data_IF_853113252929
#
_entry.id   IF_853113252929
#
_cell.length_a   1.000
_cell.length_b   1.000
_cell.length_c   1.000
_cell.angle_alpha   90.00
_cell.angle_beta   90.00
_cell.angle_gamma   90.00
#
_symmetry.space_group_name_H-M   'P 1'
#
loop_
_entity.id
_entity.type
_entity.pdbx_description
1 polymer ?
#
# COMPACT_ATOMS: atom_id res chain seq x y z
N UNK A 1 -17.35 16.19 24.00
CA UNK A 1 -18.54 15.56 24.06
C UNK A 1 -18.43 13.81 23.52
N UNK A 2 -18.57 12.82 24.19
CA UNK A 2 -18.21 11.72 23.55
C UNK A 2 -19.31 11.15 23.00
N UNK A 3 -19.53 10.72 21.42
CA UNK A 3 -20.52 10.04 21.09
C UNK A 3 -20.47 8.49 21.39
N UNK A 4 -21.54 7.83 21.39
CA UNK A 4 -22.29 6.36 21.68
C UNK A 4 -21.16 5.82 21.08
N UNK A 5 -20.56 4.57 20.84
CA UNK A 5 -20.10 3.57 19.96
C UNK A 5 -20.69 3.24 18.44
N UNK A 6 -21.75 2.97 18.16
CA UNK A 6 -22.68 3.05 17.53
C UNK A 6 -22.75 4.13 16.57
N UNK A 7 -22.73 5.21 16.98
CA UNK A 7 -22.97 6.55 16.13
C UNK A 7 -21.56 6.47 15.68
N UNK A 8 -20.23 6.70 16.59
CA UNK A 8 -18.87 6.54 15.82
C UNK A 8 -18.71 5.61 14.48
N UNK A 9 -19.16 4.03 14.95
CA UNK A 9 -19.27 3.39 13.92
C UNK A 9 -20.02 3.93 12.53
N UNK A 10 -21.16 4.62 12.41
CA UNK A 10 -21.78 5.36 11.33
C UNK A 10 -20.70 6.88 10.54
N UNK A 11 -20.33 7.22 11.45
CA UNK A 11 -19.15 8.06 11.61
C UNK A 11 -18.24 7.73 10.58
N UNK A 12 -17.46 6.56 10.83
CA UNK A 12 -16.58 5.91 10.20
C UNK A 12 -16.82 5.25 8.43
N UNK A 13 -18.00 4.57 8.76
CA UNK A 13 -18.93 4.54 7.67
C UNK A 13 -18.46 5.15 7.02
N UNK A 14 -19.09 6.48 7.22
CA UNK A 14 -19.18 7.86 6.31
C UNK A 14 -17.94 8.32 5.83
N UNK A 15 -16.89 8.11 6.58
CA UNK A 15 -15.75 8.56 6.10
C UNK A 15 -14.97 7.58 5.05
N UNK A 16 -15.35 6.45 5.23
CA UNK A 16 -14.86 5.21 4.65
C UNK A 16 -15.82 5.66 3.22
N UNK A 17 -17.00 5.86 2.97
CA UNK A 17 -17.63 6.13 1.88
C UNK A 17 -17.23 7.80 1.18
N UNK A 18 -16.56 8.24 1.87
CA UNK A 18 -15.95 9.61 1.33
C UNK A 18 -14.29 9.69 0.60
N UNK A 19 -13.57 8.80 1.30
CA UNK A 19 -12.53 8.13 1.01
C UNK A 19 -12.35 7.00 -0.25
N UNK A 20 -12.91 6.12 -0.40
CA UNK A 20 -13.87 5.38 -1.72
C UNK A 20 -14.34 6.35 -3.10
N UNK A 21 -14.79 7.31 -2.69
CA UNK A 21 -15.81 8.40 -3.81
C UNK A 21 -14.40 9.34 -4.35
N UNK A 22 -13.67 9.40 -3.38
CA UNK A 22 -11.99 10.32 -3.47
C UNK A 22 -11.33 9.60 -4.12
N UNK A 23 -11.19 8.54 -4.18
CA UNK A 23 -9.93 7.28 -4.48
C UNK A 23 -10.66 7.09 -6.23
N UNK A 24 -12.00 6.57 -6.03
CA UNK A 24 -12.26 5.94 -7.30
C UNK A 24 -12.23 7.16 -8.75
N UNK A 25 -12.61 8.65 -8.04
CA UNK A 25 -12.69 9.78 -8.99
C UNK A 25 -11.98 10.13 -9.45
N UNK A 26 -10.51 10.14 -8.32
CA UNK A 26 -9.33 10.77 -9.05
C UNK A 26 -8.62 9.69 -9.32
N UNK A 27 -8.82 8.47 -9.11
CA UNK A 27 -7.65 7.11 -9.85
C UNK A 27 -8.66 6.33 -10.76
N UNK A 28 -9.00 5.38 -10.42
CA UNK A 28 -9.94 4.59 -10.78
C UNK A 28 -10.43 4.75 -12.18
N UNK A 29 -11.46 5.78 -11.89
CA UNK A 29 -12.62 5.91 -12.99
C UNK A 29 -11.72 7.44 -13.59
N UNK A 30 -10.27 7.66 -13.69
CA UNK A 30 -9.79 9.28 -14.60
C UNK A 30 -9.88 8.60 -16.33
N UNK A 31 -10.46 9.80 -17.02
CA UNK A 31 -10.17 9.50 -18.50
C UNK A 31 -8.93 9.18 -19.05
N UNK A 32 -7.51 9.92 -18.06
CA UNK A 32 -6.46 10.03 -18.30
C UNK A 32 -6.04 8.29 -17.95
N UNK A 33 -5.10 7.59 -18.82
CA UNK A 33 -4.56 6.57 -17.95
C UNK A 33 -3.58 7.18 -17.22
N UNK A 34 -2.97 8.23 -17.89
CA UNK A 34 -1.53 8.64 -17.20
C UNK A 34 -2.09 9.09 -15.62
N UNK A 35 -3.59 9.32 -15.08
CA UNK A 35 -3.25 9.12 -14.03
C UNK A 35 -3.95 7.77 -13.12
N UNK A 36 -4.48 7.05 -13.67
CA UNK A 36 -4.67 5.70 -13.40
C UNK A 36 -3.55 5.44 -12.26
N UNK A 37 -4.19 5.12 -10.93
CA UNK A 37 -3.31 4.23 -9.84
C UNK A 37 -3.80 3.03 -10.14
N UNK A 38 -3.15 1.77 -10.46
CA UNK A 38 -3.72 0.01 -10.05
C UNK A 38 -3.75 -0.02 -8.98
N UNK A 39 -2.46 0.57 -8.36
CA UNK A 39 -2.01 -0.44 -6.88
C UNK A 39 -3.15 0.62 -5.60
N UNK A 40 -3.00 2.33 -5.74
CA UNK A 40 -3.47 2.78 -4.88
C UNK A 40 -5.21 3.80 -5.05
N UNK A 41 -5.65 2.04 -4.49
CA UNK A 41 -6.79 2.09 -5.36
C UNK A 41 -7.85 1.76 -3.87
N UNK A 42 -9.47 1.94 -3.76
CA UNK A 42 -10.44 1.25 -3.66
C UNK A 42 -9.68 -0.18 -2.95
N UNK A 43 -9.30 -0.56 -3.73
CA UNK A 43 -9.01 -2.01 -3.29
C UNK A 43 -8.05 -2.21 -2.33
N UNK A 44 -6.86 -1.38 -2.44
CA UNK A 44 -5.17 -1.53 -1.51
C UNK A 44 -5.74 -0.92 -0.30
N UNK A 45 -6.68 0.59 -0.36
CA UNK A 45 -7.22 1.38 0.88
C UNK A 45 -7.92 0.88 2.19
N UNK A 46 -9.21 -0.40 1.31
CA UNK A 46 -9.65 -1.57 2.19
C UNK A 46 -9.01 -2.49 2.79
N UNK A 47 -7.85 -3.12 2.00
CA UNK A 47 -6.90 -4.27 2.33
C UNK A 47 -6.59 -3.45 3.36
N UNK A 48 -5.51 -2.66 3.37
CA UNK A 48 -5.22 -2.07 4.42
C UNK A 48 -6.10 -2.25 5.73
N UNK A 49 -7.05 -1.15 5.48
CA UNK A 49 -8.15 -1.08 6.52
C UNK A 49 -8.45 -2.68 7.31
N UNK A 50 -8.88 -3.86 6.74
CA UNK A 50 -8.84 -4.97 6.77
C UNK A 50 -7.69 -5.30 7.54
N UNK A 51 -6.88 -4.92 7.27
CA UNK A 51 -4.90 -5.81 7.81
C UNK A 51 -5.03 -4.49 9.07
N UNK A 52 -5.07 -3.60 9.25
CA UNK A 52 -5.06 -3.24 10.57
C UNK A 52 -6.07 -3.19 11.67
N UNK A 53 -7.32 -3.46 11.29
CA UNK A 53 -8.24 -4.00 12.47
C UNK A 53 -7.94 -5.37 12.35
N UNK A 54 -7.47 -6.23 11.78
CA UNK A 54 -6.83 -7.62 12.34
C UNK A 54 -6.04 -7.44 13.32
N UNK A 55 -4.60 -6.70 12.92
CA UNK A 55 -3.62 -6.41 13.67
C UNK A 55 -4.57 -5.72 15.26
N UNK A 56 -5.05 -4.86 15.66
CA UNK A 56 -5.97 -3.89 15.99
C UNK A 56 -6.61 -5.15 17.35
N UNK A 57 -7.51 -5.74 16.75
CA UNK A 57 -8.48 -6.80 16.85
C UNK A 57 -6.85 -8.18 18.21
N UNK A 58 -5.92 -8.08 17.64
CA UNK A 58 -5.02 -9.29 17.93
C UNK A 58 -5.02 -8.53 19.16
N UNK A 59 -4.52 -7.56 19.17
CA UNK A 59 -3.43 -6.66 20.34
C UNK A 59 -4.78 -6.32 21.22
N UNK A 60 -5.81 -6.17 21.05
CA UNK A 60 -6.95 -5.51 21.94
C UNK A 60 -6.96 -6.88 22.93
N UNK A 61 -7.31 -8.56 22.28
CA UNK A 61 -7.80 -9.67 22.66
C UNK A 61 -7.11 -10.49 23.39
N UNK A 62 -5.28 -9.46 23.40
CA UNK A 62 -4.84 -9.74 24.56
C UNK A 62 -4.83 -9.23 25.75
N UNK A 63 -4.79 -8.06 25.71
CA UNK A 63 -5.21 -7.04 26.57
C UNK A 63 -5.78 -5.45 26.25
N UNK A 64 -6.79 -6.13 26.57
CA UNK A 64 -8.15 -4.78 25.97
C UNK A 64 -6.59 -3.12 26.40
N UNK A 65 -6.10 -3.16 27.63
CA UNK A 65 -5.43 -2.23 28.01
C UNK A 65 -4.61 -1.58 27.09
N UNK A 66 -3.84 -2.33 26.52
CA UNK A 66 -2.20 -1.92 25.21
C UNK A 66 -2.77 -0.66 24.15
N UNK A 67 -4.65 -0.48 23.71
CA UNK A 67 -5.00 0.06 22.61
C UNK A 67 -6.40 0.56 23.05
N UNK A 68 -6.45 1.45 23.26
CA UNK A 68 -7.49 1.61 23.27
C UNK A 68 -8.76 2.12 22.26
N UNK A 69 -9.96 1.71 22.69
CA UNK A 69 -11.06 2.46 21.42
C UNK A 69 -10.73 3.15 20.06
N UNK A 70 -10.50 4.90 21.48
CA UNK A 70 -10.26 5.91 20.33
C UNK A 70 -9.06 5.62 19.71
N UNK A 71 -8.41 5.01 20.00
CA UNK A 71 -6.76 4.68 19.15
C UNK A 71 -6.95 4.22 17.98
N UNK A 72 -8.60 2.96 17.86
CA UNK A 72 -8.15 1.95 16.81
C UNK A 72 -9.65 3.00 16.20
N UNK A 73 -10.06 3.42 16.49
CA UNK A 73 -11.34 4.74 15.82
C UNK A 73 -10.10 5.17 14.47
N UNK A 74 -9.46 6.50 15.41
CA UNK A 74 -8.50 6.78 14.87
C UNK A 74 -7.31 6.15 13.58
N UNK A 75 -7.17 4.75 13.80
CA UNK A 75 -6.30 4.32 13.11
C UNK A 75 -6.96 3.73 11.63
N UNK A 76 -8.79 3.60 11.96
CA UNK A 76 -9.38 2.58 10.73
C UNK A 76 -9.27 4.34 10.12
N UNK A 77 -9.75 5.65 10.66
CA UNK A 77 -9.95 6.65 9.88
C UNK A 77 -8.93 7.00 8.65
N UNK A 78 -7.92 6.77 9.90
CA UNK A 78 -6.11 6.69 8.90
C UNK A 78 -5.93 5.42 7.89
N UNK A 79 -6.53 4.13 8.05
CA UNK A 79 -6.64 3.66 7.11
C UNK A 79 -7.47 3.82 5.64
N UNK A 80 -8.71 4.65 6.08
CA UNK A 80 -9.59 4.54 5.48
C UNK A 80 -8.70 5.95 3.99
N UNK A 81 -7.69 6.94 4.91
CA UNK A 81 -7.21 8.12 4.22
C UNK A 81 -6.42 8.19 3.91
N UNK A 82 -5.40 7.04 4.22
CA UNK A 82 -3.73 7.54 3.94
C UNK A 82 -3.09 7.61 2.78
N UNK A 83 -4.19 6.88 1.52
CA UNK A 83 -3.49 7.54 0.31
C UNK A 83 -5.08 7.76 -0.61
N UNK A 84 -5.04 9.02 -0.11
CA UNK A 84 -6.45 9.94 -0.60
C UNK A 84 -5.53 10.59 -1.82
N UNK A 85 -4.20 11.13 -1.23
CA UNK A 85 -4.12 12.08 -2.26
C UNK A 85 -2.32 10.65 -2.55
N UNK A 86 -2.23 10.90 -4.36
CA UNK A 86 -1.01 9.93 -5.14
C UNK A 86 -1.20 10.84 -5.86
N UNK A 87 -0.65 11.94 -5.62
CA UNK A 87 0.13 12.90 -6.80
C UNK A 87 1.67 12.82 -7.23
N UNK A 88 2.03 12.47 -7.90
CA UNK A 88 3.21 12.30 -8.92
C UNK A 88 3.97 13.10 -9.62
N UNK A 89 5.19 13.43 -9.93
CA UNK A 89 6.26 13.86 -10.73
C UNK A 89 6.37 12.94 -11.90
N UNK A 90 6.19 13.25 -13.40
CA UNK A 90 6.16 12.50 -14.79
C UNK A 90 8.17 12.78 -14.67
N UNK A 91 8.91 11.37 -14.55
CA UNK A 91 10.58 11.59 -14.81
C UNK A 91 10.84 10.99 -16.14
N UNK A 92 11.38 11.17 -17.07
CA UNK A 92 11.65 10.59 -17.68
C UNK A 92 13.03 10.32 -17.94
N UNK A 93 13.26 8.51 -17.79
CA UNK A 93 14.44 7.73 -17.08
C UNK A 93 15.23 7.23 -19.03
N UNK A 94 15.95 6.58 -18.65
CA UNK A 94 16.64 5.77 -19.75
C UNK A 94 15.61 4.64 -20.33
N UNK A 95 14.68 4.20 -19.81
CA UNK A 95 13.71 3.48 -20.40
C UNK A 95 12.38 3.60 -20.39
N UNK A 96 12.48 5.60 -20.40
CA UNK A 96 11.19 5.99 -20.70
C UNK A 96 10.65 6.62 -19.97
N UNK A 97 9.31 7.00 -19.65
CA UNK A 97 7.67 7.74 -18.59
C UNK A 97 8.00 7.15 -17.33
N UNK A 98 8.08 7.35 -16.12
CA UNK A 98 7.95 6.71 -14.45
C UNK A 98 7.03 7.84 -14.20
N UNK A 99 6.47 7.69 -12.75
CA UNK A 99 5.83 8.40 -12.27
C UNK A 99 7.18 8.51 -10.83
N UNK A 100 7.41 9.27 -10.41
CA UNK A 100 8.65 10.00 -9.21
C UNK A 100 7.34 10.44 -7.84
N UNK A 101 7.23 10.02 -7.02
CA UNK A 101 6.41 10.06 -5.78
C UNK A 101 7.66 11.00 -5.17
N UNK A 102 6.72 11.99 -4.21
CA UNK A 102 7.13 12.33 -3.61
C UNK A 102 6.81 12.02 -1.97
N UNK A 103 7.39 11.09 -1.62
CA UNK A 103 7.14 10.75 -0.16
C UNK A 103 7.45 11.59 0.90
N UNK A 104 6.35 11.90 1.88
CA UNK A 104 6.46 12.62 2.70
C UNK A 104 5.12 13.50 2.33
N UNK A 105 5.55 14.91 1.29
CA UNK A 105 4.10 15.41 1.30
C UNK A 105 2.62 14.62 0.52
N UNK A 106 2.54 13.73 0.04
CA UNK A 106 1.61 12.70 -0.18
C UNK A 106 1.28 12.08 0.86
N UNK A 107 1.34 11.53 1.59
CA UNK A 107 0.88 11.23 3.22
C UNK A 107 0.86 12.31 4.00
N UNK A 108 0.98 13.41 3.81
CA UNK A 108 1.30 14.74 4.47
C UNK A 108 0.02 15.60 3.95
N UNK A 109 -0.26 15.00 2.66
CA UNK A 109 -2.07 15.64 2.08
C UNK A 109 -2.96 14.97 2.29
N UNK A 110 -2.74 13.54 2.17
CA UNK A 110 -3.73 12.78 3.00
C UNK A 110 -4.18 12.55 4.10
N UNK A 111 -2.94 13.09 4.87
CA UNK A 111 -3.44 13.63 6.54
C UNK A 111 -4.25 14.58 6.55
N UNK A 112 -3.90 16.16 5.44
CA UNK A 112 -4.73 17.01 5.30
C UNK A 112 -6.11 16.69 5.27
N UNK A 113 -6.32 16.10 4.55
CA UNK A 113 -7.71 15.41 4.25
C UNK A 113 -8.39 14.52 4.99
N UNK A 114 -7.80 13.47 5.39
CA UNK A 114 -8.05 12.71 6.44
C UNK A 114 -8.91 13.84 8.05
N UNK A 115 -7.78 14.79 8.28
CA UNK A 115 -8.65 15.55 9.27
C UNK A 115 -9.84 16.74 9.29
N UNK A 116 -10.03 16.94 7.85
CA UNK A 116 -10.86 17.49 6.99
C UNK A 116 -12.21 16.78 6.81
N UNK A 117 -12.32 15.65 6.79
CA UNK A 117 -13.34 14.86 6.26
C UNK A 117 -13.68 13.85 7.84
N UNK A 118 -12.88 14.00 9.04
CA UNK A 118 -13.36 13.57 10.57
C UNK A 118 -13.55 15.27 10.67
N UNK A 119 -13.31 16.39 10.61
CA UNK A 119 -14.24 17.38 10.86
C UNK A 119 -16.02 17.35 10.61
N UNK A 120 -15.49 17.31 8.75
CA UNK A 120 -16.74 17.17 8.23
C UNK A 120 -17.86 16.51 8.80
N UNK A 121 -17.62 15.18 8.78
CA UNK A 121 -18.15 14.30 9.36
C UNK A 121 -18.69 14.24 11.11
N UNK A 122 -18.16 15.07 11.75
CA UNK A 122 -17.86 15.02 13.56
C UNK A 122 -18.10 13.92 14.01
N UNK A 123 -17.49 14.10 15.81
CA UNK A 123 -18.07 13.29 16.65
C UNK A 123 -16.48 12.96 16.92
N UNK A 124 -15.37 13.39 15.62
CA UNK A 124 -13.73 13.10 16.39
C UNK A 124 -13.29 14.20 17.15
N UNK A 125 -12.76 13.46 18.25
CA UNK A 125 -12.14 14.43 19.34
C UNK A 125 -10.43 14.86 19.07
N UNK A 126 -10.10 16.39 18.84
CA UNK A 126 -8.45 17.00 18.69
C UNK A 126 -7.55 15.72 18.95
N UNK A 127 -7.53 14.89 19.76
CA UNK A 127 -6.69 14.04 20.02
C UNK A 127 -6.52 12.80 18.96
N UNK A 128 -8.01 12.31 18.39
CA UNK A 128 -8.21 11.40 17.55
C UNK A 128 -7.62 11.66 16.45
N UNK A 129 -7.41 13.04 15.78
CA UNK A 129 -7.35 13.54 14.52
C UNK A 129 -5.78 13.20 14.98
N UNK A 130 -4.67 13.73 15.70
CA UNK A 130 -3.60 13.75 16.22
C UNK A 130 -3.21 12.26 15.51
N UNK A 131 -3.58 11.46 16.41
CA UNK A 131 -3.63 10.12 16.24
C UNK A 131 -3.34 9.75 14.68
N UNK A 132 -4.59 9.74 13.88
CA UNK A 132 -4.70 9.75 12.98
C UNK A 132 -3.83 10.19 11.40
N UNK A 133 -3.52 11.74 11.90
CA UNK A 133 -2.40 11.99 10.96
C UNK A 133 -1.19 11.42 11.73
N UNK A 134 -0.51 11.04 12.09
CA UNK A 134 0.72 10.49 12.91
C UNK A 134 0.64 9.36 12.41
N UNK A 135 -0.29 8.43 12.22
CA UNK A 135 -0.59 6.50 12.06
C UNK A 135 -0.61 7.05 10.20
N UNK A 136 -1.03 8.19 9.50
CA UNK A 136 -0.51 8.33 8.00
C UNK A 136 0.65 8.40 7.70
N UNK A 137 1.26 9.69 8.70
CA UNK A 137 2.58 9.99 8.75
C UNK A 137 3.40 9.13 8.96
N UNK A 138 3.36 7.92 9.67
CA UNK A 138 4.07 6.55 9.77
C UNK A 138 3.84 5.56 8.71
N UNK A 139 3.11 5.74 7.49
CA UNK A 139 3.55 5.36 6.46
C UNK A 139 3.92 5.66 5.07
N UNK A 140 4.93 6.87 5.51
CA UNK A 140 6.08 7.58 4.51
C UNK A 140 6.96 6.65 4.16
N UNK A 141 7.24 6.22 2.55
CA UNK A 141 7.95 5.23 2.50
C UNK A 141 9.48 5.98 2.60
N UNK A 142 10.82 5.05 2.30
CA UNK A 142 12.34 5.49 2.29
C UNK A 142 12.50 4.01 1.64
N UNK A 143 13.92 4.43 1.45
CA UNK A 143 14.70 3.29 0.75
C UNK A 143 16.03 3.76 1.63
N UNK A 144 16.65 2.33 2.05
CA UNK A 144 17.52 2.30 3.01
C UNK A 144 18.57 1.64 1.86
N UNK A 145 19.93 2.21 1.40
CA UNK A 145 20.44 2.17 0.46
C UNK A 145 21.90 0.76 1.10
N UNK A 146 21.68 0.88 2.27
CA UNK A 146 22.74 -0.14 3.04
C UNK A 146 22.27 -1.37 3.21
N UNK A 147 20.71 -1.04 3.48
CA UNK A 147 20.36 -2.97 3.69
C UNK A 147 19.57 -3.22 2.50
N UNK A 148 18.96 -2.36 1.86
CA UNK A 148 18.63 -2.52 0.27
C UNK A 148 17.43 -2.77 0.68
N UNK A 149 16.48 -2.11 1.24
CA UNK A 149 15.25 -2.44 1.74
C UNK A 149 14.65 -1.41 1.61
N UNK A 150 12.78 -1.36 1.83
CA UNK A 150 12.14 -0.43 2.36
C UNK A 150 11.98 0.10 3.45
N UNK A 151 11.71 1.40 3.87
CA UNK A 151 12.17 1.77 5.26
C UNK A 151 10.84 2.63 5.84
N UNK A 152 10.22 3.02 6.82
CA UNK A 152 9.02 3.87 7.03
C UNK A 152 9.60 4.90 8.37
N UNK A 153 10.64 6.03 7.74
CA UNK A 153 11.30 6.80 8.58
C UNK A 153 10.88 7.45 9.65
N UNK A 154 9.66 7.74 9.65
CA UNK A 154 8.89 8.27 10.82
C UNK A 154 8.48 7.15 11.99
N UNK A 155 8.70 6.06 11.98
CA UNK A 155 8.45 5.26 12.75
C UNK A 155 9.68 5.24 13.89
N UNK A 156 9.45 5.60 15.03
CA UNK A 156 10.55 6.29 15.79
C UNK A 156 9.93 5.43 17.47
N UNK A 157 11.07 5.28 18.78
CA UNK A 157 9.97 5.36 19.93
C UNK A 157 9.51 5.97 20.12
N UNK A 158 8.16 5.61 20.74
CA UNK A 158 7.18 6.45 21.53
C UNK A 158 6.39 7.09 20.72
N UNK A 159 6.09 6.51 19.13
CA UNK A 159 5.03 6.95 18.63
C UNK A 159 3.82 5.85 19.23
N UNK A 160 2.58 6.32 18.85
CA UNK A 160 1.05 5.73 18.80
C UNK A 160 1.22 4.14 18.33
N UNK A 161 0.47 3.20 19.43
CA UNK A 161 0.24 1.39 18.60
C UNK A 161 -0.30 1.74 17.58
N UNK A 162 -1.36 2.67 17.57
CA UNK A 162 -1.96 2.51 16.06
C UNK A 162 -1.31 3.38 14.36
N UNK A 163 -0.52 3.98 14.79
CA UNK A 163 0.81 4.20 13.91
C UNK A 163 1.41 2.93 13.75
N UNK A 164 2.14 2.78 14.67
CA UNK A 164 2.19 0.73 14.44
C UNK A 164 1.62 0.39 13.53
N UNK A 165 0.72 -0.23 13.75
CA UNK A 165 0.11 -1.46 13.53
C UNK A 165 -0.23 -0.63 12.02
N UNK A 166 -0.96 0.68 11.42
CA UNK A 166 -0.97 1.20 10.10
C UNK A 166 0.43 0.86 9.13
N UNK A 167 1.17 1.17 9.60
CA UNK A 167 2.50 1.14 9.14
C UNK A 167 2.68 -0.61 8.89
N UNK A 168 2.12 -1.50 9.97
CA UNK A 168 2.80 -2.77 9.42
C UNK A 168 1.31 -3.56 8.52
N UNK A 169 0.40 -2.61 8.04
CA UNK A 169 -0.98 -2.96 7.56
C UNK A 169 -0.56 -3.17 6.41
N UNK A 170 0.36 -1.21 5.87
CA UNK A 170 0.92 -0.53 4.52
C UNK A 170 1.77 -1.44 3.96
N UNK A 171 2.64 -2.58 4.68
CA UNK A 171 3.69 -3.67 4.32
C UNK A 171 2.56 -4.49 3.15
N UNK A 172 1.67 -4.49 3.57
CA UNK A 172 0.74 -5.21 3.07
C UNK A 172 0.69 -6.80 3.06
N UNK A 173 0.40 -7.19 1.42
CA UNK A 173 0.77 -8.76 1.34
C UNK A 173 2.10 -9.06 1.59
N UNK A 174 3.04 -8.94 1.39
CA UNK A 174 4.70 -9.39 2.17
C UNK A 174 4.46 -9.81 3.27
N UNK A 175 3.94 -9.17 4.34
CA UNK A 175 3.51 -9.96 5.72
C UNK A 175 2.45 -9.93 6.61
N UNK A 176 1.50 -10.20 5.72
CA UNK A 176 -0.10 -10.32 6.21
C UNK A 176 -0.69 -11.30 5.10
N UNK A 177 -0.49 -10.79 3.81
CA UNK A 177 -1.84 -10.99 2.47
C UNK A 177 -1.21 -12.24 2.18
N UNK A 178 0.15 -12.84 2.15
CA UNK A 178 0.40 -14.04 1.90
C UNK A 178 0.33 -14.17 -0.16
N UNK A 179 -0.23 -14.79 -0.83
CA UNK A 179 -0.69 -14.95 -2.05
C UNK A 179 -0.23 -13.21 -2.88
N UNK A 180 -1.73 -12.56 -2.01
CA UNK A 180 -1.85 -11.38 -2.66
C UNK A 180 -0.06 -10.12 -3.01
N UNK A 181 0.34 -10.60 -2.66
CA UNK A 181 1.70 -10.06 -2.49
C UNK A 181 1.81 -9.91 -4.02
N UNK A 182 2.36 -11.20 -4.56
CA UNK A 182 2.83 -11.40 -6.10
C UNK A 182 1.12 -10.09 -6.87
N UNK A 183 0.44 -10.18 -6.68
CA UNK A 183 -0.69 -9.59 -7.42
C UNK A 183 -0.11 -7.63 -7.01
N UNK A 184 -0.09 -7.32 -5.69
CA UNK A 184 0.11 -6.01 -5.02
C UNK A 184 1.58 -5.59 -5.78
N UNK A 185 2.64 -6.64 -6.32
CA UNK A 185 4.05 -6.19 -7.09
C UNK A 185 3.83 -5.61 -8.50
N UNK A 186 2.47 -6.48 -9.06
CA UNK A 186 1.94 -6.08 -10.37
C UNK A 186 1.69 -4.95 -10.79
N UNK A 187 0.88 -4.46 -9.70
CA UNK A 187 0.05 -3.33 -9.76
C UNK A 187 0.85 -2.10 -9.52
N UNK A 188 1.83 -2.48 -8.70
CA UNK A 188 3.27 -1.01 -8.29
C UNK A 188 4.17 -1.22 -9.41
N UNK A 189 4.22 -1.92 -10.11
CA UNK A 189 4.91 -2.01 -11.60
C UNK A 189 4.20 -1.12 -12.58
N UNK A 190 3.14 -1.80 -12.74
CA UNK A 190 1.76 -0.48 -13.93
C UNK A 190 1.72 0.45 -13.70
N UNK A 191 1.49 0.75 -12.26
CA UNK A 191 1.08 2.02 -11.85
C UNK A 191 2.97 2.77 -12.07
N UNK A 192 3.85 2.33 -11.66
CA UNK A 192 5.14 3.55 -11.77
C UNK A 192 6.02 4.00 -13.19
N UNK A 193 5.68 2.63 -13.91
CA UNK A 193 6.60 2.24 -14.54
C UNK A 193 5.87 2.36 -16.43
N UNK A 194 5.31 3.80 -16.68
CA UNK A 194 3.98 3.90 -17.89
C UNK A 194 5.27 3.96 -19.01
N UNK A 195 6.47 3.79 -19.07
CA UNK A 195 6.50 3.17 -20.60
C UNK A 195 6.23 2.22 -21.15
N UNK A 196 5.75 1.25 -20.54
CA UNK A 196 5.13 0.09 -21.33
C UNK A 196 3.46 0.39 -21.68
N UNK A 197 2.97 1.29 -21.09
CA UNK A 197 1.67 1.63 -21.26
C UNK A 197 1.89 3.05 -22.30
N UNK A 198 2.72 3.36 -22.56
CA UNK A 198 3.09 4.00 -23.52
C UNK A 198 3.44 4.16 -24.67
N UNK A 199 4.19 2.53 -25.09
CA UNK A 199 4.50 1.83 -25.92
C UNK A 199 3.36 0.87 -26.80
N UNK A 200 2.62 0.75 -25.54
CA UNK A 200 1.03 0.21 -26.26
C UNK A 200 -0.25 1.06 -26.87
N UNK A 201 0.03 2.11 -26.09
CA UNK A 201 -1.01 3.06 -26.44
C UNK A 201 -0.69 3.57 -27.95
N UNK A 202 0.80 3.56 -28.23
CA UNK A 202 1.18 3.81 -29.71
C UNK A 202 0.87 2.95 -30.70
N UNK A 203 0.69 1.78 -30.55
CA UNK A 203 -0.34 0.53 -31.01
C UNK A 203 -0.95 0.70 -30.71
N UNK A 204 -2.02 1.21 -30.51
CA UNK A 204 -3.36 1.43 -30.30
C UNK A 204 -4.18 0.73 -29.10
N UNK A 205 -3.37 -0.11 -28.42
CA UNK A 205 -3.64 -1.34 -27.38
C UNK A 205 -4.25 -2.41 -28.21
N UNK A 206 -3.55 -2.37 -29.78
CA UNK A 206 -4.07 -3.73 -30.29
C UNK A 206 -3.10 -4.94 -31.06
N UNK A 207 -1.75 -4.64 -30.81
CA UNK A 207 -0.87 -5.16 -31.53
C UNK A 207 0.67 -5.03 -30.73
N UNK A 208 1.43 -5.86 -30.64
CA UNK A 208 2.71 -5.77 -30.04
C UNK A 208 3.57 -4.87 -30.54
N UNK A 209 4.18 -3.79 -28.93
CA UNK A 209 5.18 -2.76 -29.57
C UNK A 209 6.21 -3.37 -30.20
N UNK A 210 6.99 -2.76 -31.04
CA UNK A 210 8.50 -2.93 -31.92
C UNK A 210 9.10 -3.07 -30.85
N UNK A 211 9.22 -2.77 -29.42
CA UNK A 211 10.39 -2.62 -28.34
C UNK A 211 10.02 -3.86 -27.48
N UNK A 212 9.01 -4.70 -27.60
CA UNK A 212 8.42 -5.59 -26.92
C UNK A 212 9.27 -6.41 -26.27
N UNK A 213 10.84 -6.57 -26.30
CA UNK A 213 11.06 -7.64 -25.82
C UNK A 213 11.76 -6.81 -24.96
N UNK A 214 12.22 -5.80 -25.13
CA UNK A 214 13.03 -4.88 -24.25
C UNK A 214 12.20 -4.62 -22.32
N UNK A 215 10.66 -4.27 -23.06
CA UNK A 215 9.73 -3.82 -22.08
C UNK A 215 9.33 -5.54 -21.25
N UNK A 216 9.56 -6.46 -22.23
CA UNK A 216 9.51 -7.68 -21.19
C UNK A 216 10.38 -7.81 -20.23
N UNK A 217 12.17 -7.63 -20.85
CA UNK A 217 13.26 -8.10 -20.07
C UNK A 217 12.63 -6.98 -18.74
N UNK A 218 12.53 -5.85 -18.97
CA UNK A 218 12.18 -5.26 -17.60
C UNK A 218 10.87 -5.69 -16.56
N UNK A 219 9.82 -6.30 -17.35
CA UNK A 219 8.90 -6.82 -16.68
C UNK A 219 9.65 -8.13 -15.30
N UNK A 220 10.11 -8.78 -16.39
CA UNK A 220 10.70 -10.19 -15.20
C UNK A 220 11.57 -9.78 -14.76
N UNK A 221 12.71 -8.59 -15.31
CA UNK A 221 13.67 -7.83 -14.14
C UNK A 221 13.11 -7.39 -12.56
N UNK A 222 11.99 -6.99 -12.82
CA UNK A 222 11.12 -6.43 -11.72
C UNK A 222 10.25 -7.36 -10.92
N UNK A 223 9.55 -8.14 -11.41
CA UNK A 223 9.05 -9.69 -10.77
C UNK A 223 10.21 -10.46 -9.92
N UNK A 224 11.44 -10.48 -10.80
CA UNK A 224 12.53 -10.96 -9.87
C UNK A 224 12.66 -10.37 -8.49
N UNK A 225 12.51 -9.58 -8.75
CA UNK A 225 13.28 -8.22 -7.65
C UNK A 225 12.46 -7.90 -6.07
N UNK A 226 11.06 -8.56 -6.59
CA UNK A 226 10.13 -8.53 -5.80
C UNK A 226 10.52 -9.73 -4.09
N UNK A 227 11.51 -10.57 -4.98
CA UNK A 227 11.75 -11.92 -4.06
C UNK A 227 12.90 -10.96 -2.79
N UNK A 228 13.57 -10.34 -3.34
CA UNK A 228 14.27 -9.80 -2.43
C UNK A 228 13.90 -8.74 -1.74
N UNK A 229 12.82 -7.99 -2.23
CA UNK A 229 11.56 -6.46 -1.53
C UNK A 229 10.88 -7.67 0.07
N UNK A 230 10.43 -8.72 -0.39
CA UNK A 230 9.77 -9.50 0.18
C UNK A 230 10.95 -10.02 1.31
N UNK A 231 11.73 -9.90 1.56
CA UNK A 231 12.71 -10.42 2.71
C UNK A 231 12.77 -9.18 3.20
N UNK A 232 13.35 -8.21 2.72
CA UNK A 232 13.38 -6.90 3.41
C UNK A 232 12.77 -6.48 4.31
N UNK A 233 11.10 -6.92 4.09
CA UNK A 233 9.94 -5.98 4.57
C UNK A 233 9.59 -6.92 5.64
N UNK A 234 10.16 -8.55 5.54
CA UNK A 234 10.10 -9.52 6.65
C UNK A 234 11.08 -8.99 7.80
N UNK A 235 12.11 -9.02 7.29
CA UNK A 235 13.16 -7.87 8.20
C UNK A 235 13.16 -7.44 8.84
N UNK A 236 12.87 -6.25 8.26
CA UNK A 236 12.41 -5.25 8.88
C UNK A 236 11.32 -5.14 10.34
N UNK A 237 10.14 -6.09 9.60
CA UNK A 237 9.05 -5.84 10.74
C UNK A 237 9.57 -6.64 11.94
N UNK A 238 10.97 -7.19 12.01
CA UNK A 238 11.61 -7.77 13.31
C UNK A 238 12.71 -7.26 13.89
N UNK A 239 13.10 -6.78 13.11
CA UNK A 239 14.77 -5.78 13.42
C UNK A 239 14.07 -4.42 14.06
N UNK A 240 13.07 -3.90 12.82
CA UNK A 240 12.71 -2.44 12.97
C UNK A 240 11.59 -2.10 14.31
N UNK A 241 10.48 -2.76 13.26
CA UNK A 241 9.34 -2.24 13.87
C UNK A 241 8.54 -2.78 15.13
N UNK A 242 8.76 -4.36 15.26
CA UNK A 242 8.56 -5.06 16.72
C UNK A 242 9.39 -4.54 18.04
N UNK A 243 10.24 -4.11 18.27
CA UNK A 243 11.32 -3.04 18.70
C UNK A 243 10.49 -2.18 19.22
N UNK A 244 9.58 -1.33 18.37
CA UNK A 244 9.25 -0.43 18.51
C UNK A 244 8.36 -0.34 19.94
N UNK A 245 7.48 -1.84 20.33
CA UNK A 245 6.62 -1.70 21.14
C UNK A 245 6.86 -2.62 22.08
N UNK A 246 5.80 -2.53 23.43
CA UNK A 246 6.33 -3.21 24.50
C UNK A 246 5.89 -5.02 24.09
N UNK A 247 6.91 -5.56 24.63
CA UNK A 247 7.04 -7.28 24.41
C UNK A 247 5.76 -8.10 24.36
N UNK A 248 4.53 -7.48 25.41
CA UNK A 248 3.26 -8.30 25.11
C UNK A 248 2.56 -8.13 23.80
N UNK A 249 2.76 -7.05 23.35
CA UNK A 249 2.23 -6.76 21.61
C UNK A 249 2.76 -7.13 20.58
N UNK A 250 4.63 -7.72 20.94
CA UNK A 250 4.68 -8.71 19.68
C UNK A 250 4.48 -9.89 19.34
N UNK A 251 3.92 -10.76 19.96
CA UNK A 251 3.22 -12.31 19.74
C UNK A 251 2.22 -11.96 19.05
N UNK A 252 0.99 -11.78 19.45
CA UNK A 252 -0.61 -10.85 18.82
C UNK A 252 -0.03 -10.27 17.60
N UNK A 253 0.92 -9.70 17.23
CA UNK A 253 1.62 -8.89 15.87
C UNK A 253 1.97 -10.19 15.00
N UNK A 254 2.97 -11.14 15.34
CA UNK A 254 3.12 -11.73 14.77
C UNK A 254 1.99 -12.93 13.96
N UNK A 255 1.39 -13.32 14.99
CA UNK A 255 0.16 -14.27 15.11
C UNK A 255 -0.79 -13.96 13.75
N UNK A 256 -0.60 -12.68 13.41
CA UNK A 256 -1.09 -11.85 12.19
C UNK A 256 -0.56 -12.07 11.03
N UNK A 257 1.12 -11.82 11.22
CA UNK A 257 1.89 -11.39 9.84
C UNK A 257 2.81 -13.05 9.83
N UNK A 258 1.64 -13.50 9.35
CA UNK A 258 1.77 -15.37 8.63
C UNK A 258 1.95 -15.22 7.06
N UNK A 259 2.52 -14.40 6.58
CA UNK A 259 2.34 -14.00 4.96
C UNK A 259 3.45 -14.60 4.11
N UNK A 260 4.72 -14.57 4.81
CA UNK A 260 5.73 -14.22 4.35
C UNK A 260 5.94 -15.49 3.19
N UNK A 261 5.90 -16.90 4.15
CA UNK A 261 6.15 -18.10 3.19
C UNK A 261 5.14 -18.24 2.22
N UNK A 262 4.09 -18.15 1.96
CA UNK A 262 3.09 -18.19 0.58
C UNK A 262 3.43 -16.98 -0.17
N UNK A 263 3.63 -15.46 0.69
CA UNK A 263 3.92 -14.43 -0.52
C UNK A 263 5.25 -14.58 -1.44
N UNK A 264 6.29 -15.21 -0.91
CA UNK A 264 7.53 -16.01 -1.23
C UNK A 264 7.31 -17.09 -2.51
N UNK A 265 6.67 -18.21 -2.41
CA UNK A 265 5.90 -19.10 -3.28
C UNK A 265 5.45 -18.34 -4.82
N UNK A 266 4.30 -17.18 -4.09
CA UNK A 266 3.68 -16.74 -5.23
C UNK A 266 4.63 -15.61 -6.08
N UNK A 267 6.05 -15.01 -5.45
CA UNK A 267 6.77 -14.18 -6.00
C UNK A 267 7.18 -15.08 -7.00
N UNK A 268 7.71 -16.39 -6.85
CA UNK A 268 8.51 -17.22 -7.50
C UNK A 268 7.57 -17.81 -8.63
N UNK A 269 6.63 -18.08 -8.43
CA UNK A 269 5.50 -18.78 -9.10
C UNK A 269 5.74 -17.38 -10.28
N UNK A 270 5.27 -16.16 -10.01
CA UNK A 270 5.00 -15.69 -11.10
C UNK A 270 6.14 -14.98 -11.63
N UNK A 271 7.16 -14.70 -11.49
CA UNK A 271 8.71 -14.37 -11.90
C UNK A 271 8.68 -15.65 -13.20
N UNK A 272 8.36 -16.96 -12.48
CA UNK A 272 8.67 -17.60 -13.47
C UNK A 272 7.99 -18.36 -14.57
N UNK A 273 6.77 -17.62 -14.26
CA UNK A 273 5.85 -17.51 -15.32
C UNK A 273 6.02 -16.20 -16.68
N UNK A 274 6.39 -15.29 -15.62
CA UNK A 274 6.85 -14.49 -16.69
C UNK A 274 8.16 -14.56 -17.42
N UNK A 275 9.52 -15.45 -16.82
CA UNK A 275 10.02 -15.66 -17.99
C UNK A 275 9.85 -16.70 -18.63
N UNK A 276 9.01 -17.62 -18.62
CA UNK A 276 7.84 -18.63 -19.77
C UNK A 276 7.52 -17.77 -20.49
N UNK A 277 6.86 -16.45 -20.56
CA UNK A 277 6.19 -15.84 -21.54
C UNK A 277 6.86 -15.23 -22.43
N UNK A 278 7.98 -14.35 -22.02
CA UNK A 278 9.29 -14.01 -22.36
C UNK A 278 10.44 -14.49 -23.03
N UNK A 279 10.36 -15.96 -22.81
CA UNK A 279 11.03 -16.92 -23.32
C UNK A 279 10.29 -17.56 -24.87
N UNK A 280 8.73 -18.01 -24.71
CA UNK A 280 8.11 -17.73 -25.82
C UNK A 280 7.76 -16.69 -26.54
N UNK A 281 8.14 -15.97 -26.10
CA UNK A 281 7.75 -14.26 -26.97
C UNK A 281 6.28 -13.67 -26.49
N UNK A 282 5.85 -14.44 -25.69
CA UNK A 282 4.14 -14.24 -25.63
C UNK A 282 3.57 -12.99 -25.33
N UNK A 283 4.40 -11.76 -26.10
CA UNK A 283 3.94 -10.48 -24.81
C UNK A 283 2.78 -10.27 -24.65
N UNK A 284 1.90 -10.42 -25.58
CA UNK A 284 0.31 -9.86 -25.29
C UNK A 284 -0.16 -10.79 -23.76
N UNK A 285 0.04 -11.72 -24.18
CA UNK A 285 -0.02 -12.42 -22.62
C UNK A 285 0.83 -11.82 -21.74
N UNK A 286 1.76 -11.79 -21.65
CA UNK A 286 2.33 -11.30 -20.62
C UNK A 286 1.91 -9.76 -20.64
N UNK A 287 1.48 -8.95 -21.34
CA UNK A 287 1.10 -7.56 -21.03
C UNK A 287 -0.39 -7.22 -20.46
N UNK A 288 -1.51 -8.83 -20.77
CA UNK A 288 -2.63 -8.96 -19.98
C UNK A 288 -2.45 -9.39 -18.45
N UNK A 289 -1.53 -10.07 -18.25
CA UNK A 289 -1.37 -11.16 -16.97
C UNK A 289 -0.97 -9.91 -16.25
N UNK A 290 0.11 -8.57 -16.62
CA UNK A 290 0.37 -7.66 -15.93
C UNK A 290 -0.63 -6.41 -15.49
N UNK A 291 -1.77 -6.59 -16.23
CA UNK A 291 -3.30 -6.09 -16.19
C UNK A 291 -3.25 -4.83 -17.23
N UNK A 292 -2.49 -4.34 -18.50
CA UNK A 292 -2.68 -4.08 -19.50
C UNK A 292 -3.66 -4.49 -20.21
N UNK A 293 -4.69 -3.42 -20.72
CA UNK A 293 -6.16 -3.82 -21.54
C UNK A 293 -5.81 -3.68 -23.01
N UNK A 294 -4.98 -4.44 -23.68
CA UNK A 294 -4.70 -5.86 -24.55
C UNK A 294 -5.36 -6.19 -25.49
#
# INVERSE_FOLDING_TARGET
MHLPFEEMKVRLESLRCLASDHIGTNYEESRDPYQQRPYHSRWHTFDTHARFVSLASAVRNRNPDLISESDIMAGEAAAFAHDTDQTCMYVTGPFGKMRKRFSGPIEGASAIWCIRMMDQVGGFTPSQKEVAAEAIMGTVPAWDGVKNRLIQPNLRPGVKLATILLAIADLGGGVMGGTAFAKEGRLVFVEDNLFVLEALLETGMRDVPSNAQFLCEKIVAYMGSQIGFLKGVADRLEEEILPLVLVEVRDPIRSVCTGTTAADKACRGVWEWTQEMADKKDYMNLFRFMGYRV
#
